data_IF_810722243181
#
_entry.id   IF_810722243181
#
_cell.length_a   1.000
_cell.length_b   1.000
_cell.length_c   1.000
_cell.angle_alpha   90.00
_cell.angle_beta   90.00
_cell.angle_gamma   90.00
#
_symmetry.space_group_name_H-M   'P 1'
#
loop_
_entity.id
_entity.type
_entity.pdbx_description
1 polymer ?
#
# COMPACT_ATOMS: atom_id res chain seq x y z
N UNK A 1 -12.25 -7.96 -17.07
CA UNK A 1 -11.45 -9.11 -16.65
C UNK A 1 -12.10 -9.58 -15.65
N UNK A 2 -11.74 -10.58 -15.66
CA UNK A 2 -12.53 -11.45 -14.33
C UNK A 2 -11.28 -12.06 -13.26
N UNK A 3 -11.93 -12.00 -11.60
CA UNK A 3 -10.59 -12.25 -10.59
C UNK A 3 -9.98 -13.63 -11.14
N UNK A 4 -10.34 -14.51 -11.39
CA UNK A 4 -10.19 -15.79 -12.09
C UNK A 4 -8.82 -15.41 -13.20
N UNK A 5 -8.94 -14.29 -13.97
CA UNK A 5 -8.04 -14.20 -15.14
C UNK A 5 -6.69 -13.51 -14.49
N UNK A 6 -7.50 -12.87 -13.68
CA UNK A 6 -6.07 -12.11 -13.20
C UNK A 6 -4.84 -12.87 -12.57
N UNK A 7 -5.76 -13.83 -11.50
CA UNK A 7 -4.65 -14.71 -10.40
C UNK A 7 -4.11 -15.44 -11.34
N UNK A 8 -4.62 -16.07 -12.43
CA UNK A 8 -3.96 -16.95 -13.51
C UNK A 8 -2.69 -16.08 -14.36
N UNK A 9 -3.00 -15.31 -14.25
CA UNK A 9 -1.70 -14.36 -14.76
C UNK A 9 -0.60 -14.03 -13.50
N UNK A 10 -1.15 -13.42 -12.81
CA UNK A 10 -0.05 -13.61 -11.58
C UNK A 10 0.02 -15.21 -10.92
N UNK A 11 -0.57 -15.57 -11.26
CA UNK A 11 0.69 -17.56 -11.14
C UNK A 11 1.69 -17.78 -11.91
N UNK A 12 0.99 -17.37 -13.29
CA UNK A 12 2.42 -17.75 -14.29
C UNK A 12 3.46 -16.68 -14.05
N UNK A 13 2.96 -15.08 -13.77
CA UNK A 13 4.67 -14.51 -14.00
C UNK A 13 5.11 -14.60 -12.45
N UNK A 14 4.87 -15.39 -11.36
CA UNK A 14 5.15 -15.66 -10.22
C UNK A 14 6.25 -16.84 -10.65
N UNK A 15 5.55 -17.49 -11.59
CA UNK A 15 6.64 -19.04 -11.93
C UNK A 15 7.74 -18.36 -12.83
N UNK A 16 7.47 -17.27 -13.83
CA UNK A 16 8.65 -16.85 -14.25
C UNK A 16 9.26 -16.06 -13.93
N UNK A 17 9.10 -15.31 -12.75
CA UNK A 17 9.68 -14.32 -12.10
C UNK A 17 10.43 -13.23 -13.29
N UNK A 18 9.04 -12.72 -13.75
CA UNK A 18 9.01 -11.83 -15.19
C UNK A 18 8.07 -10.57 -14.75
N UNK A 19 8.30 -9.54 -13.83
CA UNK A 19 8.14 -8.64 -13.44
C UNK A 19 7.61 -7.98 -14.39
N UNK A 20 8.45 -7.85 -15.58
CA UNK A 20 8.40 -6.52 -16.22
C UNK A 20 7.67 -6.61 -17.73
N UNK A 21 7.59 -8.25 -17.96
CA UNK A 21 6.45 -8.62 -18.55
C UNK A 21 5.17 -8.81 -17.69
N UNK A 22 4.98 -9.26 -17.30
CA UNK A 22 3.68 -8.94 -16.24
C UNK A 22 3.15 -7.54 -16.16
N UNK A 23 3.92 -6.67 -15.93
CA UNK A 23 3.32 -4.97 -15.81
C UNK A 23 2.96 -4.85 -16.56
N UNK A 24 3.43 -4.77 -18.05
CA UNK A 24 3.63 -4.60 -19.20
C UNK A 24 1.59 -5.27 -19.97
N UNK A 25 1.78 -6.29 -19.70
CA UNK A 25 0.40 -7.16 -19.57
C UNK A 25 -0.80 -6.36 -19.01
N UNK A 26 -0.55 -6.03 -17.93
CA UNK A 26 -1.25 -5.28 -16.67
C UNK A 26 -1.77 -4.14 -17.43
N UNK A 27 -0.75 -3.32 -18.31
CA UNK A 27 -1.25 -1.75 -19.04
C UNK A 27 -1.98 -2.08 -19.97
N UNK A 28 -1.41 -3.02 -20.39
CA UNK A 28 -2.35 -3.79 -21.72
C UNK A 28 -3.77 -3.69 -21.69
N UNK A 29 -4.03 -4.43 -20.16
CA UNK A 29 -5.54 -4.86 -20.33
C UNK A 29 -6.09 -3.31 -19.79
N UNK A 30 -5.43 -2.41 -18.64
CA UNK A 30 -5.84 -1.25 -18.72
C UNK A 30 -6.72 -0.53 -20.04
N UNK A 31 -5.64 -0.46 -21.07
CA UNK A 31 -6.16 -0.11 -22.68
C UNK A 31 -7.72 -0.91 -23.14
N UNK A 32 -7.37 -2.17 -22.73
CA UNK A 32 -8.36 -2.40 -23.54
C UNK A 32 -9.55 -3.00 -22.39
N UNK A 33 -9.74 -2.17 -21.24
CA UNK A 33 -10.90 -2.24 -20.50
C UNK A 33 -11.99 -1.47 -20.77
N UNK A 34 -13.25 -2.17 -20.76
CA UNK A 34 -14.18 -2.45 -21.03
C UNK A 34 -15.27 -2.13 -19.19
N UNK A 35 -14.90 -3.68 -18.96
CA UNK A 35 -15.66 -3.48 -17.37
C UNK A 35 -15.24 -5.21 -16.66
N UNK A 36 -15.40 -5.34 -15.54
CA UNK A 36 -14.79 -6.01 -15.17
C UNK A 36 -15.51 -6.43 -13.43
N UNK A 37 -14.47 -7.15 -12.81
CA UNK A 37 -14.77 -7.46 -10.90
C UNK A 37 -13.78 -6.60 -10.31
N UNK A 38 -12.73 -5.94 -11.53
CA UNK A 38 -11.73 -4.75 -10.77
C UNK A 38 -11.56 -3.35 -11.48
N UNK A 39 -11.55 -2.41 -10.59
CA UNK A 39 -11.70 -1.07 -11.47
C UNK A 39 -10.17 -1.39 -12.09
N UNK A 40 -10.38 -0.68 -13.06
CA UNK A 40 -9.01 0.43 -14.23
C UNK A 40 -7.68 0.64 -13.08
N UNK A 41 -7.97 1.45 -11.84
CA UNK A 41 -7.76 1.97 -10.87
C UNK A 41 -6.60 0.87 -10.13
N UNK A 42 -7.38 0.03 -9.60
CA UNK A 42 -6.61 -1.46 -8.96
C UNK A 42 -5.83 -2.20 -9.92
N UNK A 43 -6.22 -2.38 -11.20
CA UNK A 43 -4.93 -2.98 -12.34
C UNK A 43 -4.00 -1.93 -11.98
N UNK A 44 -4.03 -0.74 -12.67
CA UNK A 44 -2.85 0.12 -12.13
C UNK A 44 -1.66 0.24 -11.33
N UNK A 45 -2.39 -0.11 -10.34
CA UNK A 45 -1.96 0.00 -8.84
C UNK A 45 -1.19 -1.34 -8.98
N UNK A 46 -1.51 -2.90 -9.12
CA UNK A 46 -0.60 -4.50 -9.58
C UNK A 46 0.24 -3.55 -10.86
N UNK A 47 -0.01 -2.79 -11.72
CA UNK A 47 1.16 -2.67 -12.65
C UNK A 47 2.02 -2.07 -12.12
N UNK A 48 1.32 -1.47 -11.49
CA UNK A 48 2.84 0.41 -10.64
C UNK A 48 3.42 -1.28 -9.76
N UNK A 49 3.48 -1.78 -8.68
CA UNK A 49 4.17 -2.69 -7.98
C UNK A 49 4.66 -3.62 -8.85
N UNK A 50 4.23 -4.08 -10.16
CA UNK A 50 5.45 -4.78 -11.06
C UNK A 50 6.55 -4.27 -10.96
N UNK A 51 5.64 -2.89 -11.66
CA UNK A 51 7.21 -1.94 -12.39
C UNK A 51 8.26 -1.84 -11.10
N UNK A 52 8.05 -2.07 -9.80
CA UNK A 52 8.65 -1.54 -8.41
C UNK A 52 9.87 -2.71 -8.51
N UNK A 53 9.19 -4.02 -8.92
CA UNK A 53 9.69 -5.33 -8.66
C UNK A 53 10.81 -5.57 -9.81
N UNK A 54 10.50 -5.06 -11.25
CA UNK A 54 11.29 -4.92 -12.03
C UNK A 54 12.57 -3.89 -12.05
N UNK A 55 12.51 -3.08 -10.94
CA UNK A 55 13.66 -1.39 -10.89
C UNK A 55 13.17 -0.97 -11.69
N UNK A 56 11.80 -0.52 -11.85
CA UNK A 56 11.70 0.42 -12.59
C UNK A 56 10.40 1.77 -11.90
N UNK A 57 11.35 2.18 -10.96
CA UNK A 57 10.41 3.09 -9.80
C UNK A 57 9.44 4.27 -11.06
N UNK A 58 10.53 4.69 -12.11
CA UNK A 58 9.67 5.80 -12.61
C UNK A 58 8.32 5.15 -13.36
N UNK A 59 8.45 4.70 -14.13
CA UNK A 59 7.20 3.64 -14.41
C UNK A 59 5.79 3.46 -13.66
N UNK A 60 6.44 3.05 -12.41
CA UNK A 60 5.49 2.79 -11.65
C UNK A 60 4.89 4.06 -11.15
N UNK A 61 5.81 4.92 -10.84
CA UNK A 61 5.15 6.61 -10.54
C UNK A 61 3.92 6.85 -11.72
N UNK A 62 3.79 6.71 -12.83
CA UNK A 62 3.17 6.93 -14.01
C UNK A 62 2.48 5.73 -13.95
N UNK A 63 2.31 4.68 -13.70
CA UNK A 63 1.19 3.77 -13.23
C UNK A 63 0.33 4.12 -12.09
N UNK A 64 1.09 4.26 -10.93
CA UNK A 64 0.48 4.97 -9.39
C UNK A 64 -0.17 6.27 -9.91
N UNK A 65 0.04 7.55 -10.58
CA UNK A 65 -0.57 8.54 -11.12
C UNK A 65 -1.78 8.34 -11.85
N UNK A 66 -1.84 7.49 -12.79
CA UNK A 66 -2.80 7.58 -13.32
C UNK A 66 -3.71 6.19 -13.01
N UNK A 67 -3.53 5.62 -11.48
CA UNK A 67 -4.41 5.08 -10.91
C UNK A 67 -5.32 6.30 -9.78
N UNK A 68 -4.50 6.78 -9.66
CA UNK A 68 -5.04 8.35 -9.19
C UNK A 68 -6.50 9.06 -9.72
N UNK A 69 -5.90 10.10 -10.92
CA UNK A 69 -6.63 9.87 -11.91
C UNK A 69 -8.18 9.44 -12.37
N UNK A 70 -7.77 8.26 -12.61
CA UNK A 70 -9.08 7.13 -12.57
C UNK A 70 -9.91 7.22 -11.83
N UNK A 71 -9.86 7.36 -10.18
CA UNK A 71 -10.02 7.60 -8.99
C UNK A 71 -11.25 6.25 -8.88
N UNK A 72 -11.34 5.06 -9.86
CA UNK A 72 -11.68 3.72 -9.35
C UNK A 72 -11.61 2.95 -7.76
N UNK A 73 -12.34 2.20 -7.78
CA UNK A 73 -12.18 1.47 -6.23
C UNK A 73 -10.93 1.31 -6.06
N UNK A 74 -10.39 0.98 -5.11
CA UNK A 74 -9.34 0.50 -4.86
C UNK A 74 -9.02 0.09 -3.02
N UNK A 75 -7.72 -0.72 -2.77
CA UNK A 75 -8.33 -1.40 -1.31
C UNK A 75 -6.92 -0.24 -0.78
N UNK A 76 -5.96 -0.14 -1.53
CA UNK A 76 -5.15 1.12 -0.98
C UNK A 76 -5.16 1.99 -1.60
N UNK A 77 -4.85 3.03 -0.94
CA UNK A 77 -4.74 4.75 -1.99
C UNK A 77 -3.87 4.71 -2.82
N UNK A 78 -3.62 4.79 -4.35
CA UNK A 78 -2.05 4.74 -5.18
C UNK A 78 -1.23 5.47 -4.46
N UNK A 79 -1.88 6.54 -3.93
CA UNK A 79 -0.93 7.95 -3.08
C UNK A 79 0.31 7.54 -2.52
N UNK A 80 -0.14 6.38 -1.63
CA UNK A 80 1.07 5.56 -0.81
C UNK A 80 2.13 4.68 -1.39
N UNK A 81 1.65 4.41 -2.69
CA UNK A 81 2.88 3.54 -3.35
C UNK A 81 3.30 4.54 -4.15
N UNK A 82 2.77 5.85 -4.68
CA UNK A 82 3.59 6.78 -4.77
C UNK A 82 4.67 7.35 -4.05
N UNK A 83 4.57 7.66 -2.49
CA UNK A 83 5.04 7.82 -1.83
C UNK A 83 6.10 7.21 -1.16
N UNK A 84 6.37 5.52 -1.18
CA UNK A 84 7.47 4.74 -1.30
C UNK A 84 8.22 4.80 -2.21
N UNK A 85 7.73 4.77 -3.32
CA UNK A 85 8.12 5.02 -4.30
C UNK A 85 9.00 5.81 -4.55
N UNK A 86 8.87 7.27 -4.22
CA UNK A 86 9.67 8.44 -4.28
C UNK A 86 10.43 8.26 -3.15
N UNK A 87 10.60 7.99 -1.90
CA UNK A 87 11.82 7.32 -1.02
C UNK A 87 12.59 6.43 -1.81
N UNK A 88 12.20 5.04 -2.44
CA UNK A 88 13.21 4.61 -3.43
C UNK A 88 14.06 5.05 -4.15
N UNK A 89 13.62 6.03 -4.60
CA UNK A 89 13.89 7.53 -5.31
C UNK A 89 14.75 8.74 -5.12
N UNK A 90 14.93 8.22 -3.31
CA UNK A 90 15.92 8.79 -2.49
C UNK A 90 14.74 10.60 -2.67
N UNK A 91 13.92 10.78 -2.57
CA UNK A 91 13.00 11.80 -2.30
C UNK A 91 12.05 12.00 -1.70
N UNK A 92 12.87 12.12 -0.22
CA UNK A 92 12.43 11.91 1.01
C UNK A 92 11.09 13.20 1.27
N UNK A 93 11.43 14.00 0.59
CA UNK A 93 10.38 15.13 1.13
C UNK A 93 9.43 15.04 0.71
N UNK A 94 9.55 14.95 -1.09
CA UNK A 94 8.39 14.81 -1.48
C UNK A 94 7.32 13.73 -1.14
N UNK A 95 8.02 12.47 -0.77
CA UNK A 95 7.00 11.45 -0.18
C UNK A 95 6.49 12.00 1.12
N UNK A 96 7.12 12.42 1.89
CA UNK A 96 6.38 13.06 3.08
C UNK A 96 5.09 14.18 2.54
N UNK A 97 5.33 14.75 1.46
CA UNK A 97 4.14 15.81 1.04
C UNK A 97 3.08 14.87 0.78
N UNK A 98 3.45 13.80 0.00
CA UNK A 98 2.22 13.32 -0.61
C UNK A 98 1.73 12.42 0.50
N UNK A 99 2.48 11.58 1.65
CA UNK A 99 1.64 11.16 2.93
C UNK A 99 0.97 12.20 3.68
N UNK A 100 1.13 13.37 3.83
CA UNK A 100 0.60 14.42 4.68
C UNK A 100 -0.54 14.70 3.75
N UNK A 101 -0.73 14.95 2.21
CA UNK A 101 -2.02 14.96 1.55
C UNK A 101 -3.30 13.81 1.60
N UNK A 102 -2.45 12.27 1.87
CA UNK A 102 -3.18 11.51 2.12
C UNK A 102 -4.16 11.29 3.57
N UNK A 103 -2.94 12.11 4.45
CA UNK A 103 -3.98 12.50 5.30
C UNK A 103 -5.46 13.38 5.25
N UNK A 104 -4.54 14.82 4.81
CA UNK A 104 -5.68 15.80 4.80
C UNK A 104 -6.64 15.84 3.87
N UNK A 105 -7.22 14.41 3.10
CA UNK A 105 -8.34 14.36 2.05
C UNK A 105 -9.25 13.68 3.09
N UNK A 106 -8.68 13.17 4.59
CA UNK A 106 -9.49 12.14 5.14
C UNK A 106 -9.85 10.71 4.38
N UNK A 107 -10.93 10.00 5.59
CA UNK A 107 -11.53 8.84 5.17
C UNK A 107 -10.68 7.60 4.73
N UNK A 108 -8.83 7.95 5.17
CA UNK A 108 -7.97 6.91 5.17
C UNK A 108 -8.48 5.23 5.35
N UNK A 109 -8.30 4.44 4.96
CA UNK A 109 -8.70 3.34 5.19
C UNK A 109 -7.68 2.76 5.77
N UNK A 110 -8.29 1.78 6.42
CA UNK A 110 -6.93 0.85 7.24
C UNK A 110 -5.88 0.04 6.92
N UNK A 111 -6.08 -0.69 5.40
CA UNK A 111 -5.55 -0.96 4.46
C UNK A 111 -4.09 -0.17 4.37
N UNK A 112 -4.82 1.27 3.48
CA UNK A 112 -3.65 2.30 3.21
C UNK A 112 -3.14 2.95 4.49
N UNK A 113 -3.28 2.66 5.60
CA UNK A 113 -2.72 3.17 7.06
C UNK A 113 -1.67 2.42 7.43
N UNK A 114 -1.97 0.80 7.05
CA UNK A 114 -0.57 -0.15 7.31
C UNK A 114 0.46 0.12 6.27
N UNK A 115 0.07 0.02 4.92
CA UNK A 115 1.06 1.07 4.32
C UNK A 115 2.07 1.94 4.49
N UNK A 116 1.34 2.94 4.65
CA UNK A 116 2.34 4.12 4.74
C UNK A 116 2.86 3.98 6.22
N UNK A 117 2.32 3.27 7.19
CA UNK A 117 2.93 3.06 8.56
C UNK A 117 4.53 2.17 8.19
N UNK A 118 4.02 1.47 7.46
CA UNK A 118 5.12 0.15 6.74
C UNK A 118 6.35 1.06 6.13
N UNK A 119 5.86 1.49 5.35
CA UNK A 119 6.98 2.14 4.11
C UNK A 119 7.44 3.18 5.21
N UNK A 120 6.77 4.03 6.06
CA UNK A 120 7.75 5.18 7.17
C UNK A 120 8.61 4.35 8.29
N UNK A 121 8.32 3.06 8.53
CA UNK A 121 9.35 2.19 9.40
C UNK A 121 10.54 1.97 8.58
N UNK A 122 10.53 1.30 7.00
CA UNK A 122 11.41 1.20 6.18
C UNK A 122 12.50 2.41 6.02
N UNK A 123 11.85 3.37 6.08
CA UNK A 123 12.77 4.61 5.67
C UNK A 123 13.26 5.66 7.18
N UNK A 124 12.84 4.96 8.28
CA UNK A 124 13.12 5.53 9.68
C UNK A 124 12.97 6.40 10.08
N UNK A 125 11.22 7.03 9.41
CA UNK A 125 10.10 7.45 10.49
C UNK A 125 9.51 6.78 11.05
N UNK A 126 10.17 6.87 12.98
CA UNK A 126 9.26 5.64 13.45
C UNK A 126 8.20 6.65 14.22
N UNK A 127 8.33 8.07 14.11
CA UNK A 127 7.45 8.75 14.71
C UNK A 127 6.16 8.85 13.71
N UNK A 128 6.29 9.38 13.04
CA UNK A 128 5.24 9.05 12.26
C UNK A 128 4.51 7.70 11.65
N UNK A 129 5.22 6.46 11.53
CA UNK A 129 4.78 5.60 11.47
C UNK A 129 4.03 5.05 12.53
N UNK A 130 4.56 5.23 14.05
CA UNK A 130 3.68 5.20 14.66
C UNK A 130 1.97 5.74 15.25
N UNK A 131 2.28 6.52 14.55
CA UNK A 131 1.04 7.92 14.77
C UNK A 131 0.02 7.08 13.59
N UNK A 132 0.28 6.85 12.29
CA UNK A 132 -0.10 6.06 11.42
C UNK A 132 -0.76 4.67 11.39
N UNK A 133 0.07 3.92 12.13
CA UNK A 133 -0.28 2.39 12.52
C UNK A 133 -1.28 3.10 14.16
N UNK A 134 -1.37 3.40 14.78
CA UNK A 134 -2.42 3.84 15.88
C UNK A 134 -3.89 4.39 15.47
N UNK A 135 -3.60 4.85 14.43
CA UNK A 135 -5.07 5.65 14.08
C UNK A 135 -5.63 5.17 13.41
N UNK A 136 -5.01 4.14 12.32
CA UNK A 136 -5.63 2.87 11.41
C UNK A 136 -6.02 2.08 12.06
N UNK A 137 -5.86 1.71 13.37
CA UNK A 137 -5.82 0.47 14.23
C UNK A 137 -6.75 1.64 15.23
N UNK A 138 -6.97 2.46 15.45
CA UNK A 138 -8.61 3.06 15.68
C UNK A 138 -9.78 2.93 14.83
N UNK A 139 -9.14 3.03 13.48
CA UNK A 139 -10.91 2.87 12.27
C UNK A 139 -10.61 1.94 11.89
N UNK A 140 -9.50 0.50 12.19
CA UNK A 140 -9.88 -0.82 11.80
C UNK A 140 -10.90 -1.36 12.21
N UNK A 141 -12.02 -2.34 11.48
CA UNK A 141 -12.49 -3.78 11.87
C UNK A 141 -12.25 -3.98 13.12
N UNK A 142 -12.28 -3.95 14.48
CA UNK A 142 -11.86 -4.45 15.86
C UNK A 142 -11.85 -6.43 15.74
N UNK A 143 -10.54 -7.07 15.47
CA UNK A 143 -10.34 -8.43 15.42
C UNK A 143 -10.19 -8.96 13.53
N UNK A 144 -10.37 -8.27 12.82
CA UNK A 144 -10.08 -7.55 11.17
C UNK A 144 -8.31 -8.13 11.13
N UNK A 145 -8.19 -8.69 10.20
CA UNK A 145 -6.59 -9.07 9.94
C UNK A 145 -6.37 -7.72 9.58
N UNK A 146 -6.67 -6.56 9.13
CA UNK A 146 -5.50 -5.24 8.89
C UNK A 146 -5.52 -4.64 10.22
N UNK A 147 -6.89 -5.17 11.67
CA UNK A 147 -6.53 -4.35 12.58
C UNK A 147 -5.57 -5.12 13.26
N UNK A 148 -5.52 -6.03 13.43
CA UNK A 148 -4.01 -7.39 13.68
C UNK A 148 -2.73 -6.81 13.25
N UNK A 149 -2.54 -6.72 11.86
CA UNK A 149 -1.51 -5.98 11.28
C UNK A 149 -1.30 -5.01 11.56
N UNK A 150 -2.18 -3.69 11.65
CA UNK A 150 -1.72 -2.44 12.22
C UNK A 150 -1.00 -2.63 14.10
N UNK A 151 -1.57 -3.58 15.31
CA UNK A 151 -1.61 -3.09 16.09
C UNK A 151 -0.03 -4.28 16.22
N UNK A 152 0.26 -5.14 15.72
CA UNK A 152 1.45 -5.86 15.44
C UNK A 152 2.58 -5.11 14.99
N UNK A 153 2.19 -4.11 14.11
CA UNK A 153 3.19 -2.67 13.08
C UNK A 153 3.10 -2.03 14.40
N UNK A 154 2.63 -1.29 14.99
CA UNK A 154 2.59 -0.13 15.98
C UNK A 154 3.31 -0.73 17.41
N UNK A 155 2.83 -1.99 18.00
CA UNK A 155 3.92 -2.80 19.22
C UNK A 155 5.29 -2.96 18.55
N UNK A 156 5.43 -3.68 17.17
CA UNK A 156 7.28 -3.12 17.30
C UNK A 156 7.82 -1.92 17.36
N UNK A 157 7.37 -0.57 16.51
CA UNK A 157 7.02 0.54 16.03
C UNK A 157 7.69 1.11 18.09
N UNK A 158 6.27 0.78 19.17
CA UNK A 158 6.74 1.63 20.22
C UNK A 158 7.75 1.18 20.91
N UNK A 159 7.93 -0.44 20.68
CA UNK A 159 9.35 -1.22 21.28
C UNK A 159 10.54 -0.64 20.76
N UNK A 160 10.94 -0.49 19.57
CA UNK A 160 11.85 0.29 19.09
C UNK A 160 12.26 1.68 19.58
N UNK A 161 11.14 2.41 20.02
CA UNK A 161 10.41 4.38 19.96
C UNK A 161 11.38 4.07 21.76
N UNK A 162 11.24 3.17 22.41
CA UNK A 162 11.38 2.70 24.03
C UNK A 162 10.34 3.51 24.77
N UNK A 163 8.77 3.47 24.26
CA UNK A 163 6.97 3.98 24.70
C UNK A 163 7.00 2.82 25.60
N UNK A 164 6.38 2.82 26.92
CA UNK A 164 5.19 2.20 27.63
C UNK A 164 4.57 1.76 27.41
N UNK A 165 4.03 0.34 27.43
CA UNK A 165 2.67 -0.44 26.90
C UNK A 165 1.64 0.77 27.35
N UNK A 166 0.84 0.53 26.57
CA UNK A 166 -1.10 0.79 26.58
C UNK A 166 -2.11 -0.39 26.32
N UNK A 167 -3.16 0.39 26.33
CA UNK A 167 -4.52 -0.41 26.31
C UNK A 167 -4.23 -1.32 24.89
N UNK A 168 -4.35 -0.34 23.45
CA UNK A 168 -3.84 -0.87 22.28
C UNK A 168 -2.93 -2.42 22.24
N UNK A 169 -1.91 -2.42 23.26
CA UNK A 169 -1.19 -3.55 22.78
C UNK A 169 -1.77 -4.56 23.95
N UNK A 170 -2.76 -4.27 24.66
CA UNK A 170 -3.56 -5.78 25.20
C UNK A 170 -4.54 -6.63 24.46
N UNK A 171 -5.08 -5.45 23.33
CA UNK A 171 -5.71 -6.40 22.53
C UNK A 171 -4.95 -7.18 21.41
N UNK A 172 -3.89 -7.15 21.65
CA UNK A 172 -2.94 -8.19 21.14
C UNK A 172 -2.79 -9.28 21.87
N UNK A 173 -2.76 -9.12 22.84
CA UNK A 173 -2.14 -10.67 23.97
C UNK A 173 -4.25 -11.07 24.01
N UNK A 174 -4.97 -10.50 23.82
CA UNK A 174 -6.20 -11.00 24.05
C UNK A 174 -6.60 -12.07 22.30
N UNK A 175 -5.91 -11.20 21.40
CA UNK A 175 -5.78 -12.46 19.45
C UNK A 175 -5.07 -13.42 19.57
N UNK A 176 -4.12 -13.44 20.78
CA UNK A 176 -3.48 -15.46 20.66
C UNK A 176 -3.95 -15.94 21.35
#
# INVERSE_FOLDING_TARGET
MTREQLDRLLEQALLADDHEALARRLEALVEAYASGDMSRAAILVLAAEEWRQAGQPARALDCFQRAVDDGGEVSVDPRAGIADTLFELEQPDEAREVIAAIHAVGGVTAATALTVAETLVAYGDLGEAHRWATEGAHQAVEGGGEHIALLRTRYRIRVDLGLPEDELDALLDASC
#
